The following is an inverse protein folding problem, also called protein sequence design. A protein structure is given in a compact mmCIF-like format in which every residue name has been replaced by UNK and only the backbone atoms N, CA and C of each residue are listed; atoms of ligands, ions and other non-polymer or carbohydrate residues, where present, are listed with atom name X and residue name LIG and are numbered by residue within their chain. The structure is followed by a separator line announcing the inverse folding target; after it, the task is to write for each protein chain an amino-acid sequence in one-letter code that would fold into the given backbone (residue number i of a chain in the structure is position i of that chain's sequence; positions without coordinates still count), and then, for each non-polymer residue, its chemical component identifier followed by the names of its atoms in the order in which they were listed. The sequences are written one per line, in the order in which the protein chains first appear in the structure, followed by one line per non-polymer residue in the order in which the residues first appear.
data_IF_481348915384
#
_entry.id   IF_481348915384
#
_cell.length_a   1.000
_cell.length_b   1.000
_cell.length_c   1.000
_cell.angle_alpha   90.00
_cell.angle_beta   90.00
_cell.angle_gamma   90.00
#
_symmetry.space_group_name_H-M   'P 1'
#
loop_
_entity.id
_entity.type
_entity.pdbx_description
1 polymer ?
#
# COMPACT_ATOMS: atom_id res chain seq x y z
N UNK A 1 1.52 -16.05 7.77
CA UNK A 1 2.12 -15.57 6.16
C UNK A 1 1.95 -16.59 5.52
N UNK A 2 3.11 -17.39 5.47
CA UNK A 2 2.76 -18.46 4.26
C UNK A 2 1.90 -19.22 3.87
N UNK A 3 1.00 -20.17 4.66
CA UNK A 3 0.05 -20.46 4.06
C UNK A 3 -0.98 -20.16 3.80
N UNK A 4 -1.73 -18.64 4.28
CA UNK A 4 -2.41 -17.93 3.58
C UNK A 4 -1.76 -17.55 2.00
N UNK A 5 -0.42 -17.30 1.71
CA UNK A 5 0.17 -17.05 0.27
C UNK A 5 -0.30 -18.27 -0.64
N UNK A 6 0.58 -19.47 0.14
CA UNK A 6 0.16 -20.81 -0.31
C UNK A 6 -0.94 -21.25 -1.43
N UNK A 7 -2.21 -20.91 -0.02
CA UNK A 7 -3.34 -21.20 -0.11
C UNK A 7 -4.18 -20.09 -1.78
N UNK A 8 -3.38 -19.05 -1.92
CA UNK A 8 -4.03 -18.54 -3.02
C UNK A 8 -3.02 -18.72 -4.05
N UNK A 9 -1.83 -19.48 -4.09
CA UNK A 9 -0.78 -19.57 -5.35
C UNK A 9 -1.69 -20.69 -6.20
N UNK A 10 -2.36 -21.52 -5.28
CA UNK A 10 -2.63 -23.12 -5.42
C UNK A 10 -3.61 -23.26 -6.88
N UNK A 11 -4.40 -21.86 -6.70
CA UNK A 11 -5.74 -21.85 -7.72
C UNK A 11 -5.23 -20.72 -8.81
N UNK A 12 -4.43 -19.77 -8.74
CA UNK A 12 -4.70 -18.47 -9.26
C UNK A 12 -3.48 -18.46 -9.70
N UNK A 13 -2.17 -18.92 -9.80
CA UNK A 13 -0.60 -19.11 -10.31
C UNK A 13 -0.81 -18.63 -11.81
N UNK A 14 -1.20 -19.03 -12.84
CA UNK A 14 -1.20 -18.32 -13.87
C UNK A 14 -1.19 -16.38 -13.91
N UNK A 15 -2.35 -16.14 -13.42
CA UNK A 15 -3.06 -14.94 -13.16
C UNK A 15 -1.80 -13.87 -12.18
N UNK A 16 -1.60 -14.50 -11.16
CA UNK A 16 -0.10 -13.85 -10.50
C UNK A 16 1.01 -13.98 -10.96
N UNK A 17 1.46 -14.76 -12.27
CA UNK A 17 2.71 -14.46 -12.82
C UNK A 17 2.49 -13.35 -13.80
N UNK A 18 1.03 -12.97 -14.64
CA UNK A 18 0.61 -11.88 -15.26
C UNK A 18 1.26 -10.70 -14.39
N UNK A 19 0.75 -11.03 -13.38
CA UNK A 19 0.75 -9.56 -12.66
C UNK A 19 1.91 -9.44 -12.21
N UNK A 20 3.21 -10.23 -11.81
CA UNK A 20 4.25 -9.99 -11.43
C UNK A 20 5.15 -9.38 -12.42
N UNK A 21 4.83 -9.81 -13.94
CA UNK A 21 5.40 -9.39 -15.23
C UNK A 21 4.95 -8.14 -14.84
N UNK A 22 3.86 -7.72 -14.76
CA UNK A 22 3.33 -6.13 -15.59
C UNK A 22 3.71 -5.28 -14.12
N UNK A 23 3.93 -5.72 -12.95
CA UNK A 23 4.42 -4.87 -12.04
C UNK A 23 5.93 -4.47 -12.40
N UNK A 24 6.58 -5.41 -13.02
CA UNK A 24 8.25 -5.37 -12.93
C UNK A 24 8.53 -4.50 -14.28
N UNK A 25 7.30 -4.48 -15.56
CA UNK A 25 7.40 -3.45 -16.77
C UNK A 25 7.28 -2.34 -16.08
N UNK A 26 5.88 -2.39 -15.16
CA UNK A 26 5.89 -0.45 -15.25
C UNK A 26 6.65 -0.37 -14.36
N UNK A 27 7.80 -1.37 -12.94
CA UNK A 27 8.56 -0.79 -12.17
C UNK A 27 9.76 0.03 -12.89
N UNK A 28 10.24 -1.34 -14.11
CA UNK A 28 11.19 -0.55 -14.99
C UNK A 28 11.10 0.48 -15.62
N UNK A 29 9.57 0.65 -15.88
CA UNK A 29 9.21 1.89 -17.26
C UNK A 29 9.09 3.16 -15.78
N UNK A 30 9.06 3.25 -14.72
CA UNK A 30 8.90 4.30 -13.72
C UNK A 30 10.54 5.13 -13.59
N UNK A 31 11.33 5.11 -14.11
CA UNK A 31 12.49 5.94 -14.29
C UNK A 31 12.76 6.31 -15.74
N UNK A 32 11.66 5.44 -16.91
CA UNK A 32 11.97 6.30 -18.19
C UNK A 32 11.88 7.99 -17.94
N UNK A 33 10.95 8.47 -17.47
CA UNK A 33 10.29 9.81 -17.52
C UNK A 33 11.92 10.44 -16.98
N UNK A 34 12.46 10.10 -15.80
CA UNK A 34 13.76 10.57 -15.54
C UNK A 34 14.60 11.13 -16.56
N UNK A 35 14.97 10.23 -17.42
CA UNK A 35 15.70 10.23 -18.95
C UNK A 35 15.88 11.41 -19.33
N UNK A 36 14.01 11.22 -19.89
CA UNK A 36 13.52 12.01 -21.05
C UNK A 36 13.63 13.85 -20.61
N UNK A 37 13.31 13.57 -18.85
CA UNK A 37 12.84 15.16 -18.42
C UNK A 37 14.88 15.63 -18.74
N UNK A 38 15.65 14.78 -18.18
CA UNK A 38 17.66 15.04 -18.07
C UNK A 38 17.68 15.20 -19.61
N UNK A 39 17.59 14.49 -20.63
CA UNK A 39 17.96 15.03 -21.79
C UNK A 39 17.00 16.06 -22.40
N UNK A 40 15.77 16.04 -22.46
CA UNK A 40 14.92 17.44 -22.86
C UNK A 40 16.02 18.85 -22.12
N UNK A 41 16.43 18.52 -20.61
CA UNK A 41 16.69 20.04 -19.82
C UNK A 41 17.95 20.26 -20.50
N UNK A 42 19.00 19.22 -20.50
CA UNK A 42 20.47 19.32 -21.32
C UNK A 42 20.29 19.91 -23.10
N UNK A 43 19.10 19.26 -23.75
CA UNK A 43 19.46 20.21 -24.85
C UNK A 43 19.10 21.54 -24.84
N UNK A 44 18.16 22.27 -23.76
CA UNK A 44 17.75 23.55 -23.93
C UNK A 44 19.25 24.54 -23.54
N UNK A 45 19.92 24.83 -24.63
CA UNK A 45 20.50 25.55 -24.63
C UNK A 45 20.94 26.57 -25.79
N UNK A 46 22.35 27.11 -26.08
CA UNK A 46 22.24 28.50 -27.13
C UNK A 46 22.22 27.21 -29.09
N UNK A 47 22.17 26.11 -28.63
CA UNK A 47 22.82 25.26 -30.02
C UNK A 47 21.18 24.49 -30.13
N UNK A 48 20.07 25.12 -29.46
CA UNK A 48 19.30 24.22 -29.42
C UNK A 48 18.47 24.15 -30.74
N UNK A 49 18.33 22.68 -31.01
CA UNK A 49 17.65 21.86 -32.12
C UNK A 49 16.36 21.42 -31.96
N UNK A 50 15.83 22.35 -32.56
CA UNK A 50 14.17 22.29 -32.64
C UNK A 50 13.45 20.51 -32.70
N UNK A 51 14.28 19.79 -33.62
CA UNK A 51 13.67 18.82 -33.77
C UNK A 51 14.22 17.37 -33.17
N UNK A 52 15.25 17.70 -32.83
CA UNK A 52 15.74 17.16 -31.41
C UNK A 52 14.69 17.11 -30.16
N UNK A 53 14.30 18.14 -29.86
CA UNK A 53 13.31 18.72 -28.96
C UNK A 53 12.32 17.93 -29.18
N UNK A 54 11.19 18.02 -30.33
CA UNK A 54 10.17 17.47 -30.90
C UNK A 54 10.07 16.07 -30.41
N UNK A 55 11.45 15.63 -31.15
CA UNK A 55 11.84 14.64 -30.91
C UNK A 55 11.67 13.72 -29.41
N UNK A 56 12.77 14.38 -28.27
CA UNK A 56 12.09 14.01 -27.01
C UNK A 56 11.53 14.06 -26.53
N UNK A 57 10.49 15.50 -26.66
CA UNK A 57 9.07 15.57 -26.12
C UNK A 57 8.11 14.34 -26.65
N UNK A 58 7.91 14.02 -27.77
CA UNK A 58 7.10 13.24 -28.51
C UNK A 58 7.39 11.63 -28.08
N UNK A 59 8.63 11.53 -27.52
CA UNK A 59 9.33 10.46 -27.23
C UNK A 59 8.63 9.96 -25.66
N UNK A 60 8.97 11.17 -25.46
CA UNK A 60 8.33 11.45 -23.61
C UNK A 60 7.15 11.00 -23.56
N UNK A 61 6.52 11.82 -24.29
CA UNK A 61 4.42 11.32 -24.42
C UNK A 61 4.23 10.30 -24.49
N UNK A 62 5.14 9.74 -25.60
CA UNK A 62 5.20 8.10 -25.90
C UNK A 62 5.38 7.25 -24.51
N UNK A 63 6.58 7.26 -23.94
CA UNK A 63 6.94 6.36 -22.57
C UNK A 63 5.66 6.73 -21.26
N UNK A 64 5.38 8.06 -21.31
CA UNK A 64 4.08 8.61 -20.40
C UNK A 64 3.11 7.78 -20.70
N UNK A 65 2.24 7.47 -21.96
CA UNK A 65 1.62 6.52 -22.53
C UNK A 65 1.26 5.01 -22.28
N UNK A 66 2.71 4.73 -23.01
CA UNK A 66 3.09 2.86 -22.47
C UNK A 66 2.90 2.66 -21.09
N UNK A 67 3.48 3.96 -20.23
CA UNK A 67 3.66 3.15 -19.14
C UNK A 67 1.93 3.43 -17.97
N UNK A 68 1.06 4.21 -18.88
CA UNK A 68 -0.29 4.06 -18.30
C UNK A 68 -1.15 3.05 -18.58
N UNK A 69 -0.93 2.81 -20.08
CA UNK A 69 -1.32 1.54 -20.32
C UNK A 69 -1.01 0.54 -19.96
N UNK A 70 0.54 0.10 -19.19
CA UNK A 70 0.68 -1.39 -18.59
C UNK A 70 0.05 -1.01 -17.37
N UNK A 71 0.01 0.41 -16.28
CA UNK A 71 -0.54 0.18 -15.35
C UNK A 71 -2.16 0.15 -15.42
N UNK A 72 -2.89 0.24 -16.46
CA UNK A 72 -3.98 0.04 -16.54
C UNK A 72 -4.02 -1.34 -16.69
N UNK A 73 -3.63 -2.20 -17.73
CA UNK A 73 -3.75 -3.30 -17.55
C UNK A 73 -3.53 -4.11 -16.63
N UNK A 74 -2.15 -3.85 -15.63
CA UNK A 74 -2.02 -3.95 -13.92
C UNK A 74 -3.20 -4.18 -13.10
N UNK A 75 -3.66 -2.92 -13.19
CA UNK A 75 -4.55 -2.41 -12.02
C UNK A 75 -5.86 -3.40 -12.48
N UNK A 76 -6.75 -3.21 -13.90
CA UNK A 76 -7.88 -4.06 -14.38
C UNK A 76 -7.76 -5.63 -13.91
N UNK A 77 -6.26 -6.35 -14.45
CA UNK A 77 -6.13 -7.82 -14.24
C UNK A 77 -6.29 -7.65 -12.86
N UNK A 78 -5.53 -7.05 -11.59
CA UNK A 78 -5.65 -7.16 -10.00
C UNK A 78 -6.72 -7.36 -9.58
N UNK A 79 -7.74 -6.19 -10.13
CA UNK A 79 -8.74 -5.96 -9.84
C UNK A 79 -9.68 -7.09 -9.80
N UNK A 80 -9.99 -7.82 -11.41
CA UNK A 80 -10.28 -9.12 -11.79
C UNK A 80 -9.70 -10.53 -10.77
N UNK A 81 -8.95 -10.35 -10.69
CA UNK A 81 -8.36 -11.25 -9.62
C UNK A 81 -9.15 -11.48 -8.24
N UNK A 82 -8.96 -9.82 -7.85
CA UNK A 82 -10.13 -9.79 -6.68
C UNK A 82 -11.45 -10.44 -6.60
N UNK A 83 -12.01 -9.77 -7.65
CA UNK A 83 -13.55 -10.52 -8.22
C UNK A 83 -13.17 -11.70 -7.99
N UNK A 84 -12.98 -12.54 -8.72
CA UNK A 84 -12.54 -13.62 -9.00
C UNK A 84 -12.56 -15.05 -6.92
N UNK A 85 -11.89 -13.79 -6.56
CA UNK A 85 -11.68 -14.73 -5.18
C UNK A 85 -12.78 -14.14 -4.54
N UNK A 86 -13.45 -13.09 -4.06
CA UNK A 86 -14.74 -12.77 -3.63
C UNK A 86 -16.08 -13.69 -4.52
N UNK A 87 -16.03 -13.75 -5.86
CA UNK A 87 -16.96 -15.12 -6.16
C UNK A 87 -16.62 -16.65 -5.32
N UNK A 88 -15.02 -17.14 -5.10
CA UNK A 88 -15.04 -18.44 -4.50
C UNK A 88 -15.38 -17.98 -3.42
N UNK A 89 -15.36 -16.89 -2.03
CA UNK A 89 -15.53 -17.07 -1.16
C UNK A 89 -16.85 -16.81 -0.96
N UNK A 90 -18.01 -16.11 -1.49
CA UNK A 90 -19.09 -16.29 -1.68
C UNK A 90 -19.81 -17.44 -1.51
N UNK A 91 -19.43 -18.26 -3.09
CA UNK A 91 -19.72 -19.18 -3.11
C UNK A 91 -19.32 -20.88 -2.09
N UNK A 92 -17.96 -20.71 -1.62
CA UNK A 92 -17.57 -21.32 -0.58
C UNK A 92 -18.27 -21.15 0.76
N UNK A 93 -18.83 -20.48 1.20
CA UNK A 93 -19.89 -19.84 2.43
C UNK A 93 -21.21 -19.91 2.40
N UNK A 94 -21.75 -19.95 1.03
CA UNK A 94 -22.71 -20.62 0.35
C UNK A 94 -23.51 -22.19 0.59
N UNK A 95 -22.29 -22.75 0.02
CA UNK A 95 -22.23 -24.05 0.17
C UNK A 95 -21.93 -24.63 1.10
N UNK A 96 -21.35 -24.55 2.03
CA UNK A 96 -20.88 -25.10 3.46
C UNK A 96 -22.57 -24.53 4.42
N UNK A 97 -23.03 -24.03 4.38
CA UNK A 97 -24.18 -23.46 5.10
C UNK A 97 -25.18 -24.84 4.78
N UNK A 98 -25.18 -25.37 3.46
CA UNK A 98 -26.08 -26.57 2.82
C UNK A 98 -25.44 -27.77 3.29
N UNK A 99 -24.12 -28.07 3.66
CA UNK A 99 -23.91 -29.26 4.32
C UNK A 99 -24.32 -29.61 5.35
N UNK A 100 -24.77 -31.00 5.47
CA UNK A 100 -25.27 -31.19 6.69
C UNK A 100 -25.02 -31.87 7.86
N UNK A 101 -23.36 -32.15 7.47
CA UNK A 101 -22.55 -32.61 8.97
C UNK A 101 -21.96 -31.65 9.33
N UNK A 102 -21.95 -30.50 8.92
CA UNK A 102 -21.50 -29.13 9.67
C UNK A 102 -21.94 -29.33 11.14
N UNK A 103 -21.08 -28.83 12.24
CA UNK A 103 -21.48 -29.33 13.57
C UNK A 103 -21.66 -27.89 14.30
N UNK A 104 -21.45 -26.77 13.39
CA UNK A 104 -22.51 -25.27 13.64
C UNK A 104 -22.30 -24.59 12.22
N UNK A 105 -23.69 -24.15 12.33
CA UNK A 105 -24.03 -23.35 11.09
C UNK A 105 -24.24 -22.19 11.43
N UNK A 106 -23.28 -21.33 10.98
CA UNK A 106 -23.29 -19.20 11.01
C UNK A 106 -24.85 -19.27 11.13
N UNK A 107 -25.06 -18.04 12.20
CA UNK A 107 -26.42 -17.53 11.63
C UNK A 107 -27.14 -16.60 10.75
N UNK A 108 -27.45 -16.44 9.89
CA UNK A 108 -28.76 -15.77 8.92
C UNK A 108 -27.46 -14.36 9.20
N UNK A 109 -27.53 -13.54 9.94
CA UNK A 109 -26.72 -11.82 9.90
C UNK A 109 -25.38 -12.25 9.69
N UNK A 110 -24.80 -13.21 10.62
CA UNK A 110 -23.56 -13.84 10.30
C UNK A 110 -22.82 -14.13 9.15
N UNK A 111 -23.65 -14.58 8.36
CA UNK A 111 -23.60 -14.83 6.34
C UNK A 111 -23.72 -14.17 5.69
N UNK A 112 -24.91 -13.12 5.99
CA UNK A 112 -25.36 -12.23 5.49
C UNK A 112 -23.82 -10.80 5.17
N UNK A 113 -23.54 -10.70 6.59
CA UNK A 113 -22.03 -10.13 6.91
C UNK A 113 -20.68 -10.56 6.33
N UNK A 114 -20.57 -11.92 6.16
CA UNK A 114 -19.41 -12.55 5.42
C UNK A 114 -19.88 -12.15 4.28
N UNK A 115 -20.57 -12.49 3.33
CA UNK A 115 -21.58 -12.24 1.83
C UNK A 115 -21.14 -11.32 1.50
N UNK A 116 -21.16 -10.46 2.13
CA UNK A 116 -21.79 -8.63 2.00
C UNK A 116 -20.01 -7.83 1.80
N UNK A 117 -19.53 -7.98 3.06
CA UNK A 117 -18.50 -7.26 3.53
C UNK A 117 -17.00 -7.76 3.66
N UNK A 118 -17.21 -8.74 4.40
CA UNK A 118 -15.45 -9.37 4.70
C UNK A 118 -15.16 -10.27 3.60
N UNK A 119 -15.46 -10.59 2.27
CA UNK A 119 -15.61 -11.23 1.14
C UNK A 119 -14.81 -10.23 0.26
N UNK A 120 -15.69 -8.68 0.02
CA UNK A 120 -15.08 -7.69 -0.78
C UNK A 120 -13.91 -7.46 -0.18
N UNK A 121 -13.74 -7.23 1.35
CA UNK A 121 -12.55 -6.80 1.70
C UNK A 121 -11.00 -7.84 1.87
N UNK A 122 -11.71 -8.80 1.72
CA UNK A 122 -10.76 -9.94 1.22
C UNK A 122 -10.10 -10.03 -0.09
N UNK A 123 -11.17 -10.21 -0.34
CA UNK A 123 -10.91 -10.04 -1.92
C UNK A 123 -10.39 -9.05 -2.73
N UNK A 124 -10.54 -7.77 -2.73
CA UNK A 124 -9.39 -6.44 -2.78
C UNK A 124 -8.35 -6.69 -2.42
N UNK A 125 -7.93 -7.08 -1.01
CA UNK A 125 -6.64 -7.33 -0.48
C UNK A 125 -6.10 -8.48 -1.47
N UNK A 126 -6.69 -9.20 -1.88
CA UNK A 126 -5.97 -10.47 -2.44
C UNK A 126 -5.57 -9.78 -3.89
N UNK A 127 -6.38 -9.43 -4.67
CA UNK A 127 -5.92 -8.89 -5.75
C UNK A 127 -4.73 -7.84 -6.16
N UNK A 128 -4.71 -7.27 -4.46
CA UNK A 128 -3.57 -6.25 -4.85
C UNK A 128 -2.26 -6.71 -3.64
N UNK A 129 -2.41 -8.19 -3.35
CA UNK A 129 -1.29 -8.21 -2.54
C UNK A 129 -0.04 -8.59 -2.57
N UNK A 130 -0.05 -9.22 -3.89
CA UNK A 130 1.56 -9.48 -4.57
C UNK A 130 1.75 -8.47 -5.25
N UNK A 131 0.91 -7.71 -6.71
CA UNK A 131 1.31 -6.83 -7.32
C UNK A 131 1.86 -5.21 -6.87
N UNK A 132 1.07 -5.07 -6.18
CA UNK A 132 1.40 -3.73 -5.42
C UNK A 132 2.40 -3.57 -4.60
N UNK A 133 3.26 -4.12 -3.55
CA UNK A 133 3.97 -4.17 -3.16
C UNK A 133 5.49 -4.52 -4.23
N UNK A 134 5.49 -5.15 -4.78
CA UNK A 134 6.13 -5.52 -5.94
C UNK A 134 6.41 -4.27 -6.59
N UNK A 135 5.32 -3.80 -7.28
CA UNK A 135 5.28 -2.35 -8.13
C UNK A 135 6.10 -1.28 -7.19
N UNK A 136 5.63 -1.21 -6.39
CA UNK A 136 5.99 -0.01 -5.42
C UNK A 136 7.59 -0.22 -5.00
N UNK A 137 8.12 -1.43 -4.36
CA UNK A 137 9.40 -1.37 -3.63
C UNK A 137 10.14 -1.72 -5.70
N UNK A 138 9.62 -2.19 -6.61
CA UNK A 138 10.38 -2.11 -8.28
C UNK A 138 10.20 -0.17 -8.95
N UNK A 139 9.56 0.44 -8.18
CA UNK A 139 10.11 1.62 -8.37
C UNK A 139 10.70 2.94 -7.71
N UNK A 140 11.03 2.31 -6.76
CA UNK A 140 11.44 2.53 -5.74
C UNK A 140 13.34 2.57 -6.22
N UNK A 141 13.53 0.86 -6.35
CA UNK A 141 14.86 0.56 -7.06
C UNK A 141 14.96 1.30 -8.34
N UNK A 142 13.41 1.21 -9.04
CA UNK A 142 14.14 1.38 -10.63
C UNK A 142 14.30 3.12 -10.73
N UNK A 143 13.82 3.67 -9.74
CA UNK A 143 14.01 5.62 -9.59
C UNK A 143 15.42 5.68 -8.89
N UNK A 144 15.60 5.71 -7.65
CA UNK A 144 17.05 5.45 -7.00
C UNK A 144 18.13 5.03 -7.81
N UNK A 145 18.19 3.51 -8.53
CA UNK A 145 18.76 2.94 -9.03
C UNK A 145 19.34 3.96 -10.54
N UNK A 146 18.12 4.14 -11.12
CA UNK A 146 18.90 5.80 -12.30
C UNK A 146 19.34 6.70 -11.62
N UNK A 147 18.82 7.37 -10.95
CA UNK A 147 19.69 8.36 -10.10
C UNK A 147 21.15 7.82 -10.15
N UNK A 148 21.65 6.71 -9.48
CA UNK A 148 22.31 6.39 -8.83
C UNK A 148 23.37 6.14 -10.35
N UNK A 149 22.77 5.41 -10.92
CA UNK A 149 23.47 5.37 -12.23
C UNK A 149 23.95 6.59 -13.36
N UNK A 150 23.03 7.56 -12.94
CA UNK A 150 23.54 8.95 -13.49
C UNK A 150 24.65 9.42 -12.78
N UNK A 151 24.09 9.67 -11.51
CA UNK A 151 25.47 10.13 -10.50
C UNK A 151 25.34 9.61 -9.24
N UNK A 152 26.49 8.73 -9.11
CA UNK A 152 26.32 7.98 -7.52
C UNK A 152 26.34 8.88 -6.27
N UNK A 153 26.73 10.39 -6.27
CA UNK A 153 27.04 10.84 -5.02
C UNK A 153 25.46 11.27 -4.76
N UNK A 154 24.54 11.70 -5.90
CA UNK A 154 23.04 12.33 -5.68
C UNK A 154 22.20 10.98 -5.44
N UNK A 155 22.72 9.07 -6.01
CA UNK A 155 21.93 8.48 -5.64
C UNK A 155 22.08 7.80 -4.43
N UNK A 156 23.35 7.90 -3.41
CA UNK A 156 23.92 7.88 -2.63
C UNK A 156 23.18 8.75 -1.57
N UNK A 157 23.07 9.61 -1.66
CA UNK A 157 22.29 11.37 -1.21
C UNK A 157 20.37 10.43 -0.88
N UNK A 158 20.08 10.19 -1.88
CA UNK A 158 18.63 9.48 -2.06
C UNK A 158 18.39 8.99 -1.39
N UNK A 159 19.91 7.86 -0.96
CA UNK A 159 19.34 6.62 -0.37
C UNK A 159 19.61 7.00 1.07
N UNK A 160 20.31 7.77 1.45
CA UNK A 160 21.03 8.24 2.89
C UNK A 160 19.55 9.04 3.39
N UNK A 161 18.41 9.67 2.16
CA UNK A 161 17.27 10.43 3.04
C UNK A 161 16.22 9.42 2.86
N UNK A 162 16.30 8.05 2.51
CA UNK A 162 15.13 7.23 2.11
C UNK A 162 15.46 6.54 3.76
N UNK A 163 16.59 6.40 4.24
CA UNK A 163 16.84 5.53 5.59
C UNK A 163 15.67 6.22 6.65
N UNK A 164 15.86 7.59 7.01
CA UNK A 164 15.24 7.99 8.46
C UNK A 164 13.94 8.15 8.21
N UNK A 165 13.62 8.54 6.73
CA UNK A 165 11.65 8.34 6.57
C UNK A 165 11.50 6.75 7.01
N UNK A 166 11.87 5.79 6.70
CA UNK A 166 11.81 4.35 6.75
C UNK A 166 12.05 4.26 8.28
N UNK A 167 12.69 4.62 8.94
CA UNK A 167 12.58 4.24 10.41
C UNK A 167 11.74 4.83 11.29
N UNK A 168 11.10 6.55 10.61
CA UNK A 168 10.46 7.06 11.58
C UNK A 168 8.83 6.69 11.50
N UNK A 169 8.59 6.04 10.19
CA UNK A 169 7.45 5.06 10.33
C UNK A 169 7.66 4.13 11.17
N UNK A 170 8.32 2.74 10.39
CA UNK A 170 8.58 2.07 11.05
C UNK A 170 7.90 1.97 13.08
N UNK A 171 9.14 2.98 13.43
CA UNK A 171 8.40 3.01 15.14
C UNK A 171 7.43 4.06 15.54
N UNK A 172 7.25 4.98 14.68
CA UNK A 172 5.44 5.86 14.87
C UNK A 172 4.81 4.89 14.44
N UNK A 173 4.42 4.15 13.53
CA UNK A 173 3.39 3.19 13.02
C UNK A 173 2.77 2.28 14.03
N UNK A 174 3.96 1.52 15.36
CA UNK A 174 3.80 1.28 16.13
C UNK A 174 2.85 1.40 16.99
N UNK A 175 3.00 2.65 17.43
CA UNK A 175 2.47 3.46 18.38
C UNK A 175 1.00 4.03 18.21
N UNK A 176 1.09 4.23 16.93
CA UNK A 176 -0.53 4.73 16.16
C UNK A 176 -1.01 3.74 16.31
N UNK A 177 -0.80 1.71 16.00
CA UNK A 177 -1.58 0.57 15.96
C UNK A 177 -1.69 0.37 17.05
N UNK A 178 -0.89 0.42 18.35
CA UNK A 178 -1.53 0.46 19.58
C UNK A 178 -2.74 1.47 20.17
N UNK A 179 -2.45 2.97 19.71
CA UNK A 179 -3.87 3.93 20.07
C UNK A 179 -4.86 3.33 19.37
N UNK A 180 -4.63 3.20 18.16
CA UNK A 180 -5.98 2.93 17.22
C UNK A 180 -6.78 1.31 18.12
N UNK A 181 -5.95 0.30 18.52
CA UNK A 181 -6.40 -0.88 19.17
C UNK A 181 -7.08 -0.64 20.38
N UNK A 182 -6.24 0.36 21.69
CA UNK A 182 -7.14 0.95 22.43
C UNK A 182 -8.69 1.62 21.90
N UNK A 183 -8.64 2.37 20.95
CA UNK A 183 -9.63 2.77 20.66
C UNK A 183 -11.03 2.05 20.44
N UNK A 184 -10.37 1.23 20.02
CA UNK A 184 -11.33 0.21 19.57
C UNK A 184 -11.84 -0.80 20.71
N UNK A 185 -11.25 -1.00 21.76
CA UNK A 185 -11.55 -1.59 22.87
C UNK A 185 -12.42 -0.67 23.53
N UNK A 186 -12.46 0.45 23.50
CA UNK A 186 -13.12 1.18 24.64
C UNK A 186 -14.06 1.89 23.59
N UNK A 187 -14.75 1.84 22.21
CA UNK A 187 -15.81 1.88 21.70
C UNK A 187 -16.45 0.48 21.90
N UNK A 188 -15.93 -0.44 21.75
CA UNK A 188 -16.60 -1.95 21.83
C UNK A 188 -17.20 -1.61 23.49
N UNK A 189 -16.79 -1.40 24.54
CA UNK A 189 -17.18 -1.18 25.89
C UNK A 189 -18.55 -0.31 25.99
N UNK A 190 -18.29 0.74 25.11
CA UNK A 190 -19.92 1.45 25.05
C UNK A 190 -20.37 0.94 24.55
N UNK A 191 -20.17 0.55 23.31
CA UNK A 191 -21.41 -0.10 22.66
C UNK A 191 -21.96 -1.13 22.98
N UNK A 192 -21.43 -1.98 24.15
CA UNK A 192 -21.64 -3.12 24.70
C UNK A 192 -23.15 -2.41 26.19
N UNK A 193 -22.73 -1.24 27.15
CA UNK A 193 -23.23 -0.84 27.76
C UNK A 193 -24.53 -0.40 27.14
N UNK A 194 -24.63 0.34 26.20
CA UNK A 194 -25.73 0.88 25.48
C UNK A 194 -26.51 -0.62 25.23
N UNK A 195 -26.08 -1.41 24.97
CA UNK A 195 -26.98 -2.73 24.65
C UNK A 195 -27.41 -3.40 25.98
N UNK A 196 -26.81 -2.86 27.25
CA UNK A 196 -27.10 -3.56 28.41
C UNK A 196 -28.03 -2.60 29.12
N UNK A 197 -28.73 -1.37 28.31
CA UNK A 197 -29.37 -0.22 29.07
C UNK A 197 -30.50 -0.29 29.31
N UNK A 198 -30.95 -1.56 28.50
CA UNK A 198 -32.51 -2.05 28.75
C UNK A 198 -32.19 -3.07 30.61
N UNK A 199 -31.44 -3.40 30.86
CA UNK A 199 -31.20 -3.80 32.56
C UNK A 199 -30.72 -3.09 33.62
N UNK A 200 -30.28 -2.03 33.56
CA UNK A 200 -29.25 -1.10 34.55
C UNK A 200 -30.40 0.71 34.81
N UNK A 201 -30.11 0.67 35.28
CA UNK A 201 -30.35 2.26 36.19
C UNK A 201 -29.72 3.68 35.17
N UNK A 202 -30.72 3.94 34.45
CA UNK A 202 -30.18 4.66 32.88
C UNK A 202 -29.23 5.98 33.30
N UNK A 203 -29.28 6.70 34.71
CA UNK A 203 -28.39 7.79 35.17
C UNK A 203 -26.86 7.00 35.33
N UNK A 204 -27.08 6.05 36.06
CA UNK A 204 -25.34 5.83 36.14
C UNK A 204 -24.69 5.09 34.69
N UNK A 205 -25.42 4.64 33.86
CA UNK A 205 -24.99 4.19 32.47
C UNK A 205 -24.78 5.01 31.65
N UNK A 206 -25.57 6.15 31.92
CA UNK A 206 -25.24 7.94 30.84
C UNK A 206 -23.70 8.01 31.74
N UNK A 207 -23.28 8.57 32.83
CA UNK A 207 -22.32 8.76 33.32
C UNK A 207 -20.97 8.07 32.69
N UNK A 208 -21.27 6.42 32.80
CA UNK A 208 -20.71 5.63 31.93
C UNK A 208 -19.81 6.07 30.95
N UNK A 209 -20.98 6.04 29.94
CA UNK A 209 -20.85 6.45 28.54
C UNK A 209 -20.09 7.83 27.73
N UNK A 210 -20.35 8.86 28.98
CA UNK A 210 -19.51 9.77 28.65
C UNK A 210 -18.24 9.68 29.05
N UNK A 211 -17.86 9.41 30.29
CA UNK A 211 -16.17 8.61 30.67
C UNK A 211 -16.00 8.57 29.29
N UNK A 212 -16.18 7.69 28.58
CA UNK A 212 -15.52 6.70 27.50
C UNK A 212 -15.40 7.47 26.29
N UNK A 213 -16.70 8.37 26.34
CA UNK A 213 -16.68 9.38 25.25
C UNK A 213 -15.54 10.34 25.24
N UNK A 214 -15.03 10.66 26.40
CA UNK A 214 -14.01 11.45 26.91
C UNK A 214 -12.64 10.84 27.06
N UNK A 215 -13.00 9.28 26.97
CA UNK A 215 -11.19 8.51 26.80
C UNK A 215 -11.09 8.40 25.32
N UNK A 216 -12.25 8.35 24.41
CA UNK A 216 -11.84 7.93 23.16
C UNK A 216 -11.50 9.54 22.65
N UNK A 217 -12.03 10.17 22.99
CA UNK A 217 -11.92 11.97 23.01
C UNK A 217 -10.24 11.80 22.42
N UNK A 218 -9.27 11.74 24.10
CA UNK A 218 -8.13 11.59 24.30
C UNK A 218 -6.81 10.97 23.67
N UNK A 219 -7.65 9.91 23.66
CA UNK A 219 -7.10 8.47 22.23
C UNK A 219 -6.86 9.04 21.21
N UNK A 220 -8.17 9.84 20.47
CA UNK A 220 -7.99 10.33 19.44
C UNK A 220 -7.01 11.38 18.94
N UNK A 221 -6.77 12.64 19.97
CA UNK A 221 -6.13 13.49 20.14
C UNK A 221 -4.63 12.82 20.10
N UNK A 222 -4.04 11.65 21.35
CA UNK A 222 -2.81 11.00 20.83
C UNK A 222 -2.44 10.94 19.28
N UNK A 223 -3.69 9.72 18.77
CA UNK A 223 -3.42 9.04 17.39
C UNK A 223 -3.38 10.30 16.35
N UNK A 224 -4.03 11.97 16.62
CA UNK A 224 -3.77 13.10 15.82
C UNK A 224 -2.31 13.71 15.62
N UNK A 225 -1.83 13.53 16.91
CA UNK A 225 -0.82 14.48 17.46
C UNK A 225 0.36 13.65 16.80
N UNK A 226 0.70 12.33 17.21
CA UNK A 226 1.66 11.32 16.53
C UNK A 226 1.53 11.28 14.52
N UNK A 227 0.55 11.32 14.18
CA UNK A 227 -0.14 11.26 12.92
C UNK A 227 0.38 12.50 12.05
N UNK A 228 0.02 13.95 12.62
CA UNK A 228 0.61 14.64 12.31
C UNK A 228 2.23 15.12 11.99
N UNK A 229 2.63 14.72 13.28
CA UNK A 229 3.77 14.71 13.40
C UNK A 229 5.00 13.98 13.13
N UNK A 230 4.32 12.50 12.37
CA UNK A 230 5.16 12.14 11.04
C UNK A 230 5.01 12.83 9.97
N UNK A 231 3.45 13.06 9.91
CA UNK A 231 3.73 13.80 7.93
C UNK A 231 4.47 15.35 8.35
N UNK A 232 5.01 16.05 9.11
CA UNK A 232 5.45 17.38 9.28
C UNK A 232 6.93 16.60 9.24
N UNK A 233 7.74 16.09 9.57
CA UNK A 233 9.06 15.18 9.76
C UNK A 233 9.71 14.55 8.53
N UNK A 234 7.93 14.12 7.88
CA UNK A 234 8.86 13.83 6.41
C UNK A 234 8.31 14.63 5.41
N UNK A 235 7.73 15.67 5.45
CA UNK A 235 7.53 16.82 4.60
C UNK A 235 9.11 17.46 4.71
N UNK A 236 9.45 17.84 6.43
CA UNK A 236 10.69 18.20 6.53
C UNK A 236 12.20 17.42 5.85
N UNK A 237 11.54 16.64 5.79
CA UNK A 237 13.01 15.31 5.16
C UNK A 237 12.99 15.79 3.66
N UNK A 238 12.14 15.20 3.11
CA UNK A 238 11.62 15.69 1.43
C UNK A 238 12.08 17.24 1.43
N UNK A 239 12.07 18.35 2.55
CA UNK A 239 12.68 19.25 2.14
C UNK A 239 13.96 19.57 2.07
N UNK A 240 14.59 19.19 3.04
CA UNK A 240 15.84 18.60 3.27
C UNK A 240 16.60 18.13 2.01
N UNK A 241 16.11 17.10 1.42
CA UNK A 241 16.42 15.94 0.63
C UNK A 241 16.26 17.05 -0.59
N UNK A 242 15.34 17.62 -1.00
CA UNK A 242 15.42 18.55 -2.42
C UNK A 242 16.36 19.86 -2.11
N UNK A 243 16.77 20.33 -0.90
CA UNK A 243 17.64 21.67 -0.73
C UNK A 243 18.98 20.80 -1.01
N UNK A 244 19.41 19.90 -0.40
CA UNK A 244 20.31 18.96 -0.31
C UNK A 244 20.82 18.37 -2.25
N UNK A 245 19.91 17.67 -2.87
CA UNK A 245 20.15 17.39 -3.89
C UNK A 245 20.35 18.96 -4.80
N UNK A 246 19.86 20.10 -4.78
CA UNK A 246 20.38 21.32 -5.19
C UNK A 246 21.83 21.71 -4.76
N UNK A 247 21.56 21.55 -3.73
CA UNK A 247 23.17 22.06 -3.37
C UNK A 247 24.63 20.67 -3.46
N UNK A 248 24.36 19.77 -3.36
CA UNK A 248 25.13 18.78 -3.82
C UNK A 248 25.23 18.62 -4.99
N UNK A 249 24.20 18.76 -5.85
CA UNK A 249 23.82 18.73 -7.05
C UNK A 249 25.01 19.95 -7.95
N UNK A 250 24.23 21.29 -7.19
CA UNK A 250 25.17 22.63 -8.17
C UNK A 250 26.79 22.41 -7.67
N UNK A 251 27.42 21.82 -6.85
CA UNK A 251 28.39 21.61 -6.38
C UNK A 251 29.48 21.05 -7.27
N UNK A 252 28.63 19.70 -7.50
CA UNK A 252 29.05 19.16 -8.90
C UNK A 252 29.09 19.44 -10.19
N UNK A 253 28.14 20.03 -10.41
CA UNK A 253 28.20 21.19 -11.50
C UNK A 253 29.23 21.68 -11.99
N UNK A 254 29.72 23.03 -10.60
CA UNK A 254 30.80 23.55 -10.66
C UNK A 254 31.99 22.65 -10.81
N UNK A 255 32.02 21.69 -10.17
CA UNK A 255 33.13 21.05 -10.55
C UNK A 255 33.36 19.76 -12.18
N UNK A 256 32.11 20.16 -13.06
CA UNK A 256 32.09 19.67 -13.98
C UNK A 256 31.90 18.03 -14.28
N UNK A 257 31.15 17.44 -13.31
CA UNK A 257 30.81 16.39 -12.78
C UNK A 257 29.44 16.06 -13.00
N UNK A 258 29.03 16.99 -12.99
CA UNK A 258 27.07 16.90 -14.00
C UNK A 258 26.66 17.61 -14.33
N UNK A 259 25.58 17.68 -15.45
CA UNK A 259 24.76 18.65 -15.64
C UNK A 259 23.47 18.81 -15.52
N UNK A 260 22.59 19.98 -15.72
CA UNK A 260 21.62 20.68 -15.03
C UNK A 260 20.53 19.48 -15.02
N UNK A 261 20.39 18.93 -16.23
CA UNK A 261 19.13 17.72 -16.49
C UNK A 261 19.37 16.93 -15.07
N UNK A 262 20.55 16.20 -14.80
CA UNK A 262 20.98 15.15 -14.26
C UNK A 262 20.35 15.59 -12.86
N UNK A 263 20.82 17.07 -12.24
CA UNK A 263 20.17 17.93 -11.28
C UNK A 263 18.62 17.58 -10.77
N UNK A 264 18.02 18.30 -12.12
CA UNK A 264 16.74 18.43 -11.85
C UNK A 264 16.16 17.16 -12.01
N UNK A 265 16.48 16.12 -13.26
CA UNK A 265 15.86 14.13 -13.07
C UNK A 265 15.79 14.08 -11.66
N UNK A 266 16.90 14.30 -10.76
CA UNK A 266 17.30 13.56 -9.23
C UNK A 266 16.23 14.25 -8.49
N UNK A 267 15.81 15.45 -8.67
CA UNK A 267 15.01 16.37 -8.08
C UNK A 267 13.10 16.05 -8.44
N UNK A 268 13.32 15.77 -9.43
CA UNK A 268 12.30 14.60 -10.00
C UNK A 268 11.86 13.22 -9.57
N UNK A 269 13.14 12.62 -9.30
CA UNK A 269 13.61 11.05 -8.56
C UNK A 269 12.86 11.10 -7.33
N UNK A 270 12.83 12.43 -6.79
CA UNK A 270 13.00 12.54 -5.25
C UNK A 270 10.91 12.44 -4.52
N UNK A 271 10.72 13.31 -6.03
CA UNK A 271 9.11 13.57 -5.45
C UNK A 271 8.64 12.17 -5.89
N UNK A 272 9.09 11.47 -7.08
CA UNK A 272 8.52 10.38 -7.39
C UNK A 272 8.55 9.43 -6.45
N UNK A 273 9.89 9.17 -5.48
CA UNK A 273 9.57 8.08 -4.10
C UNK A 273 8.45 8.43 -3.45
N UNK A 274 8.41 9.43 -2.68
CA UNK A 274 7.63 9.62 -2.01
C UNK A 274 5.92 9.05 -1.96
N UNK A 275 5.47 8.89 -3.06
CA UNK A 275 4.51 8.30 -3.52
C UNK A 275 4.26 6.94 -3.44
N UNK A 276 5.42 5.99 -4.23
CA UNK A 276 5.47 4.18 -3.71
C UNK A 276 5.39 4.28 -2.03
N UNK A 277 6.30 5.42 -1.23
CA UNK A 277 6.65 5.23 0.10
C UNK A 277 5.22 5.01 0.48
N UNK A 278 4.57 5.97 0.53
CA UNK A 278 3.39 5.78 0.91
C UNK A 278 2.15 4.79 1.03
N UNK A 279 2.32 4.51 -0.08
CA UNK A 279 1.28 3.26 -0.77
C UNK A 279 1.99 2.07 0.07
N UNK A 280 2.90 1.55 0.29
CA UNK A 280 4.12 -0.03 0.82
C UNK A 280 3.33 0.57 2.25
N UNK A 281 3.35 1.63 3.11
CA UNK A 281 3.24 1.66 4.46
C UNK A 281 1.22 1.63 4.38
N UNK A 282 0.41 2.16 3.29
CA UNK A 282 -0.62 1.94 3.77
C UNK A 282 -1.00 0.04 3.22
N UNK A 283 -0.46 -0.46 2.19
CA UNK A 283 -0.11 -1.53 2.45
C UNK A 283 -0.14 -3.01 3.79
N UNK A 284 1.27 -2.26 4.25
CA UNK A 284 1.16 -2.78 5.28
C UNK A 284 0.46 -2.56 6.60
N UNK A 285 -0.21 -1.24 6.74
CA UNK A 285 -1.34 -1.27 7.28
C UNK A 285 -2.78 -2.39 7.47
N UNK A 286 -2.81 -2.48 5.79
CA UNK A 286 -4.16 -3.07 5.25
C UNK A 286 -3.59 -4.86 5.49
N UNK A 287 -3.12 -4.96 5.18
CA UNK A 287 -1.96 -6.43 5.70
C UNK A 287 -2.10 -6.65 7.24
N UNK A 288 -1.77 -5.98 8.13
CA UNK A 288 -2.25 -6.06 9.32
C UNK A 288 -3.53 -6.15 9.79
N UNK A 289 -4.41 -5.17 9.47
CA UNK A 289 -5.86 -5.32 9.46
C UNK A 289 -6.57 -6.72 8.84
N UNK A 290 -6.13 -7.14 7.69
CA UNK A 290 -6.42 -7.78 6.96
C UNK A 290 -5.65 -9.37 7.57
N UNK A 291 -5.08 -9.61 8.29
CA UNK A 291 -4.39 -10.50 9.32
C UNK A 291 -5.77 -10.81 10.59
N UNK A 292 -5.61 -10.05 10.76
CA UNK A 292 -6.38 -9.64 12.47
C UNK A 292 -7.97 -10.44 11.95
N UNK A 293 -8.86 -10.15 10.54
CA UNK A 293 -9.50 -10.30 10.23
C UNK A 293 -9.95 -12.03 9.68
N UNK A 294 -8.74 -11.87 9.26
CA UNK A 294 -8.58 -13.92 8.45
C UNK A 294 -8.68 -14.65 9.55
N UNK A 295 -8.03 -14.14 10.61
CA UNK A 295 -7.46 -14.99 11.98
C UNK A 295 -8.76 -15.10 12.34
N UNK A 296 -9.43 -14.15 12.61
CA UNK A 296 -11.03 -14.23 13.11
C UNK A 296 -12.37 -15.15 12.63
N UNK A 297 -12.06 -15.49 11.26
CA UNK A 297 -12.78 -15.87 9.86
C UNK A 297 -12.29 -17.56 10.34
N UNK A 298 -10.80 -17.60 10.18
CA UNK A 298 -10.15 -18.99 10.36
C UNK A 298 -10.95 -19.47 11.66
N UNK A 299 -10.50 -19.23 13.00
CA UNK A 299 -10.94 -19.07 13.77
C UNK A 299 -12.90 -19.42 14.21
N UNK A 300 -13.44 -18.82 13.42
CA UNK A 300 -15.02 -19.14 13.00
C UNK A 300 -15.14 -20.71 11.86
N UNK A 301 -14.16 -20.62 11.18
CA UNK A 301 -13.88 -21.66 10.07
C UNK A 301 -13.25 -22.72 10.31
N UNK A 302 -13.43 -23.24 11.79
CA UNK A 302 -13.07 -24.72 11.84
C UNK A 302 -14.43 -25.37 12.30
N UNK A 303 -15.26 -24.11 11.15
CA UNK A 303 -16.57 -25.28 10.73
C UNK A 303 -16.25 -25.68 9.03
N UNK A 304 -15.08 -25.05 8.56
CA UNK A 304 -15.08 -25.01 7.25
C UNK A 304 -13.91 -26.17 6.61
N UNK A 305 -13.18 -26.99 7.23
CA UNK A 305 -12.41 -28.16 6.85
C UNK A 305 -13.08 -28.91 5.17
N UNK A 306 -12.08 -28.50 4.23
CA UNK A 306 -12.58 -29.64 2.91
C UNK A 306 -12.29 -30.78 3.44
N UNK A 307 -13.13 -31.54 3.69
CA UNK A 307 -13.11 -32.71 3.80
C UNK A 307 -11.69 -33.60 2.77
N UNK A 308 -10.43 -33.88 3.09
CA UNK A 308 -9.87 -34.64 2.08
C UNK A 308 -9.96 -35.09 1.16
N UNK A 309 -10.39 -34.95 -0.43
CA UNK A 309 -10.60 -35.53 -1.27
C UNK A 309 -10.12 -37.21 -1.06
N UNK A 310 -10.77 -38.39 -0.51
CA UNK A 310 -10.36 -39.44 -0.27
C UNK A 310 -10.24 -39.66 -2.11
N UNK A 311 -9.20 -40.28 -2.80
CA UNK A 311 -8.84 -40.66 -3.53
C UNK A 311 -9.90 -41.88 -4.36
N UNK A 312 -10.94 -42.34 -4.12
CA UNK A 312 -11.79 -43.34 -4.84
C UNK A 312 -11.03 -43.49 -6.20
N UNK A 313 -10.24 -44.67 -5.26
CA UNK A 313 -9.82 -46.12 -6.49
C UNK A 313 -10.74 -46.26 -7.84
#
# INVERSE_FOLDING_TARGET
MWKFYARIWRNTGKAQIVLIILSLIVAALAAAPLQFQKDIINSLGPDLEVNVLVGLCAGYLGVIVVTNIFKFALNYRSSLLGEDTIRRIRASVYGAHHNPDASRKPNAGTLATIISAEAEEVGRFVGQAVANPLLQVGTLVSVVGYVASTQPYLGAFMVFMIVPQAAIVLFLQEKVNKRVRDRTIVLRHASSEISDEEMKDISQVQDVIVDDFDKIYTIRRGIFKLKLSMKMAMNVISGVGLVGILLIGGLLMKQNMTDVGTVVASISALERINSPWRLLLNFYKELSAARVKFELIVKSSDAFDPVETKKAS
#
